data_IF_390331272740
#
_entry.id   IF_390331272740
#
_cell.length_a   1.000
_cell.length_b   1.000
_cell.length_c   1.000
_cell.angle_alpha   90.00
_cell.angle_beta   90.00
_cell.angle_gamma   90.00
#
_symmetry.space_group_name_H-M   'P 1'
#
loop_
_entity.id
_entity.type
_entity.pdbx_description
1 polymer ?
#
# COMPACT_ATOMS: atom_id res chain seq x y z
N UNK A 1 7.45 14.66 -21.10
CA UNK A 1 6.55 13.42 -21.23
C UNK A 1 6.25 12.72 -20.06
N UNK A 2 4.98 12.69 -19.95
CA UNK A 2 4.42 11.61 -18.54
C UNK A 2 5.32 10.39 -18.34
N UNK A 3 6.33 9.94 -17.33
CA UNK A 3 6.56 8.65 -16.98
C UNK A 3 5.51 7.77 -17.02
N UNK A 4 5.48 6.79 -17.99
CA UNK A 4 4.51 5.49 -17.89
C UNK A 4 4.70 4.71 -16.63
N UNK A 5 3.97 5.09 -15.47
CA UNK A 5 4.01 4.13 -14.72
C UNK A 5 4.05 2.22 -15.04
N UNK A 6 4.42 1.75 -14.43
CA UNK A 6 4.86 0.59 -14.23
C UNK A 6 4.17 -0.60 -13.36
N UNK A 7 4.77 0.04 -12.65
CA UNK A 7 4.40 -1.20 -11.44
C UNK A 7 4.20 0.16 -9.64
N UNK A 8 3.35 -0.41 -9.45
CA UNK A 8 2.57 0.48 -8.00
C UNK A 8 2.66 -0.84 -6.69
N UNK A 9 2.80 -0.07 -5.82
CA UNK A 9 1.93 -0.79 -4.42
C UNK A 9 1.37 -0.46 -4.17
N UNK A 10 -0.13 -1.31 -3.48
CA UNK A 10 -1.08 -0.85 -2.49
C UNK A 10 -0.49 -1.08 -1.07
N UNK A 11 -0.91 -0.63 -0.27
CA UNK A 11 -0.50 -0.78 0.87
C UNK A 11 -1.91 -0.46 1.65
N UNK A 12 -2.63 -1.49 1.97
CA UNK A 12 -3.87 -2.16 3.33
C UNK A 12 -3.40 -3.31 3.36
N UNK A 13 -3.26 -3.69 4.74
CA UNK A 13 -3.28 -4.64 4.87
C UNK A 13 -3.98 -5.80 5.82
N UNK A 14 -5.34 -4.46 6.16
CA UNK A 14 -6.35 -5.00 7.30
C UNK A 14 -7.13 -4.19 7.40
N UNK A 15 -8.29 -3.71 7.41
CA UNK A 15 -9.55 -5.41 7.92
C UNK A 15 -10.06 -5.38 6.46
N UNK A 16 -10.47 -6.44 6.61
CA UNK A 16 -11.59 -7.11 5.55
C UNK A 16 -12.02 -6.27 5.03
N UNK A 17 -13.50 -5.44 5.43
CA UNK A 17 -14.10 -5.33 5.42
C UNK A 17 -13.30 -3.37 3.80
N UNK A 18 -12.32 -3.03 5.09
CA UNK A 18 -11.64 -2.00 4.71
C UNK A 18 -10.79 -2.42 3.26
N UNK A 19 -10.35 -3.45 2.81
CA UNK A 19 -9.81 -3.85 1.28
C UNK A 19 -10.83 -4.20 0.62
N UNK A 20 -11.64 -4.35 1.21
CA UNK A 20 -13.58 -4.00 0.09
C UNK A 20 -13.34 -3.20 -0.45
N UNK A 21 -13.79 -1.95 0.25
CA UNK A 21 -14.21 -1.04 0.47
C UNK A 21 -12.69 0.02 -0.40
N UNK A 22 -11.58 -0.52 -0.94
CA UNK A 22 -10.29 -0.06 -1.23
C UNK A 22 -10.41 -0.51 -2.69
N UNK A 23 -11.13 -1.77 -2.94
CA UNK A 23 -10.91 -2.35 -4.52
C UNK A 23 -11.75 -1.49 -5.70
N UNK A 24 -12.25 -0.37 -5.47
CA UNK A 24 -12.79 0.26 -6.61
C UNK A 24 -11.90 1.49 -6.42
N UNK A 25 -11.12 1.76 -6.09
CA UNK A 25 -10.39 2.82 -6.27
C UNK A 25 -9.27 1.65 -7.27
N UNK A 26 -8.39 0.68 -6.58
CA UNK A 26 -7.58 -0.23 -7.24
C UNK A 26 -7.95 -0.24 -8.54
N UNK A 27 -9.38 -0.57 -8.70
CA UNK A 27 -10.25 -0.95 -10.56
C UNK A 27 -9.87 0.69 -11.35
N UNK A 28 -10.58 1.61 -10.58
CA UNK A 28 -9.92 2.84 -10.78
C UNK A 28 -8.88 3.14 -11.96
N UNK A 29 -7.72 2.83 -11.01
CA UNK A 29 -6.42 2.91 -11.38
C UNK A 29 -6.03 1.89 -12.23
N UNK A 30 -6.31 0.89 -12.54
CA UNK A 30 -6.00 0.01 -13.40
C UNK A 30 -6.55 0.42 -14.80
N UNK A 31 -8.22 0.98 -14.99
CA UNK A 31 -8.33 0.68 -15.86
C UNK A 31 -7.59 2.53 -16.37
N UNK A 32 -7.86 3.29 -15.87
CA UNK A 32 -6.78 4.65 -15.88
C UNK A 32 -5.17 3.73 -16.70
N UNK A 33 -4.73 3.01 -16.18
CA UNK A 33 -3.63 2.80 -16.24
C UNK A 33 -3.51 1.09 -16.75
N UNK A 34 -3.63 0.80 -17.72
CA UNK A 34 -4.02 -1.02 -18.11
C UNK A 34 -2.66 -1.57 -18.24
N UNK A 35 -1.28 -0.87 -18.40
CA UNK A 35 -0.08 -2.14 -18.05
C UNK A 35 0.76 -1.68 -17.49
N UNK A 36 0.13 -0.87 -16.11
CA UNK A 36 0.55 -1.17 -14.74
C UNK A 36 0.23 -2.27 -14.00
N UNK A 37 1.55 -2.33 -13.07
CA UNK A 37 1.28 -3.70 -12.44
C UNK A 37 1.11 -3.59 -10.93
N UNK A 38 0.29 -3.99 -10.28
CA UNK A 38 -0.45 -3.62 -9.16
C UNK A 38 0.27 -4.82 -8.17
N UNK A 39 1.01 -4.35 -7.42
CA UNK A 39 1.07 -5.24 -6.16
C UNK A 39 0.27 -4.42 -4.97
N UNK A 40 -0.21 -5.33 -3.98
CA UNK A 40 -1.15 -5.60 -3.16
C UNK A 40 -0.52 -6.02 -1.54
N UNK A 41 0.07 -5.01 -0.74
CA UNK A 41 0.44 -5.58 0.63
C UNK A 41 -0.59 -6.00 1.85
N UNK A 42 -0.41 -7.33 2.01
CA UNK A 42 -1.93 -7.74 2.93
C UNK A 42 -1.42 -8.64 3.64
N UNK A 43 -2.11 -8.89 4.75
CA UNK A 43 -1.62 -9.76 5.42
C UNK A 43 -1.99 -11.18 5.14
N UNK A 44 -1.68 -12.19 5.91
CA UNK A 44 -2.15 -13.27 5.25
C UNK A 44 -2.94 -13.80 5.18
N UNK A 45 -4.17 -13.18 6.77
CA UNK A 45 -5.74 -13.98 7.06
C UNK A 45 -6.63 -13.03 5.12
N UNK A 46 -6.13 -12.25 4.65
CA UNK A 46 -7.07 -11.79 3.54
C UNK A 46 -6.04 -11.58 1.71
N UNK A 47 -5.11 -12.77 2.18
CA UNK A 47 -4.06 -12.86 0.46
C UNK A 47 -5.15 -13.36 -0.37
N UNK A 48 -6.10 -14.35 0.00
CA UNK A 48 -7.11 -15.49 -0.58
C UNK A 48 -7.99 -13.86 -1.62
N UNK A 49 -8.77 -13.52 -0.59
CA UNK A 49 -9.62 -12.34 -1.22
C UNK A 49 -9.28 -11.46 -2.45
N UNK A 50 -7.69 -11.73 -2.61
CA UNK A 50 -6.96 -10.99 -3.80
C UNK A 50 -6.33 -11.46 -4.71
N UNK A 51 -6.39 -13.48 -4.77
CA UNK A 51 -5.68 -14.01 -5.16
C UNK A 51 -6.69 -14.41 -6.94
N UNK A 52 -8.20 -14.00 -6.86
CA UNK A 52 -8.68 -14.32 -8.09
C UNK A 52 -9.02 -13.05 -8.66
N UNK A 53 -8.25 -11.62 -7.69
CA UNK A 53 -8.30 -10.26 -8.64
C UNK A 53 -7.92 -10.28 -9.83
N UNK A 54 -8.73 -9.65 -10.75
CA UNK A 54 -7.92 -9.38 -12.60
C UNK A 54 -7.21 -7.78 -12.10
N UNK A 55 -7.10 -7.25 -11.67
CA UNK A 55 -6.56 -5.62 -11.24
C UNK A 55 -5.17 -6.26 -10.58
N UNK A 56 -4.80 -6.66 -9.50
CA UNK A 56 -4.06 -7.68 -8.87
C UNK A 56 -3.05 -8.20 -9.03
N UNK A 57 -1.68 -8.35 -9.52
CA UNK A 57 -0.59 -9.05 -10.35
C UNK A 57 -0.09 -9.54 -9.07
N UNK A 58 0.34 -9.25 -8.27
CA UNK A 58 1.01 -9.75 -7.14
C UNK A 58 0.61 -9.74 -5.53
N UNK A 59 0.28 -10.60 -4.49
CA UNK A 59 0.15 -10.02 -3.12
C UNK A 59 1.41 -10.32 -2.46
N UNK A 60 2.01 -8.91 -1.42
CA UNK A 60 3.11 -8.97 -0.85
C UNK A 60 2.18 -9.14 0.71
N UNK A 61 3.07 -10.49 1.35
CA UNK A 61 2.69 -10.81 2.64
C UNK A 61 2.97 -10.18 3.78
N UNK A 62 2.35 -9.61 4.44
CA UNK A 62 2.63 -9.04 5.56
C UNK A 62 1.96 -9.70 7.09
N UNK A 63 3.00 -10.90 7.36
CA UNK A 63 3.03 -11.15 8.55
C UNK A 63 3.13 -10.55 10.04
N UNK A 64 2.06 -9.62 10.58
CA UNK A 64 2.02 -9.36 11.68
C UNK A 64 2.56 -9.48 12.55
N UNK A 65 2.00 -10.64 12.72
CA UNK A 65 2.56 -11.54 14.37
C UNK A 65 3.94 -11.69 14.20
N UNK A 66 4.46 -12.39 13.67
CA UNK A 66 5.88 -12.51 13.21
C UNK A 66 6.45 -11.40 13.42
N UNK A 67 6.63 -10.56 12.61
CA UNK A 67 7.36 -9.06 12.45
C UNK A 67 7.09 -8.82 13.51
N UNK A 68 6.31 -8.57 14.20
CA UNK A 68 6.23 -7.81 15.66
C UNK A 68 6.87 -8.05 16.65
N UNK A 69 7.82 -9.55 16.67
CA UNK A 69 8.80 -9.63 17.48
C UNK A 69 10.26 -9.78 16.64
N UNK A 70 10.43 -8.48 15.95
CA UNK A 70 11.80 -9.19 14.84
C UNK A 70 13.35 -8.65 15.92
N UNK A 71 13.09 -7.99 16.86
CA UNK A 71 13.94 -7.72 17.81
C UNK A 71 14.58 -9.05 18.79
N UNK A 72 13.40 -9.72 18.79
CA UNK A 72 13.58 -11.24 20.11
C UNK A 72 13.62 -12.25 19.32
N UNK A 73 13.43 -12.19 17.96
CA UNK A 73 13.60 -13.20 17.35
C UNK A 73 14.89 -13.73 16.21
N UNK A 74 15.45 -14.28 15.51
CA UNK A 74 16.49 -13.95 14.67
C UNK A 74 15.45 -14.46 13.04
N UNK A 75 14.49 -15.34 13.44
CA UNK A 75 13.44 -16.06 12.15
C UNK A 75 12.98 -14.19 11.59
N UNK A 76 12.33 -13.82 12.48
CA UNK A 76 11.49 -13.26 12.72
C UNK A 76 12.42 -11.57 11.85
N UNK A 77 13.61 -11.49 12.38
CA UNK A 77 14.83 -10.62 12.24
C UNK A 77 14.62 -10.91 10.32
N UNK A 78 15.09 -11.85 10.02
CA UNK A 78 15.26 -12.37 8.43
C UNK A 78 13.64 -12.15 7.34
N UNK A 79 12.63 -12.39 8.57
CA UNK A 79 11.55 -11.84 7.37
C UNK A 79 11.14 -10.95 7.24
N UNK A 80 12.01 -9.84 7.88
CA UNK A 80 10.98 -8.63 8.15
C UNK A 80 12.47 -7.73 7.04
N UNK A 81 13.50 -7.99 6.67
CA UNK A 81 14.82 -7.85 6.21
C UNK A 81 14.38 -8.17 4.92
N UNK A 82 14.10 -9.52 4.68
CA UNK A 82 13.48 -9.81 3.51
C UNK A 82 12.38 -9.32 2.82
N UNK A 83 11.08 -9.18 3.68
CA UNK A 83 10.42 -8.48 3.16
C UNK A 83 11.06 -7.23 2.61
N UNK A 84 11.86 -6.30 3.34
CA UNK A 84 12.15 -4.52 2.99
C UNK A 84 12.95 -5.15 1.46
N UNK A 85 13.96 -5.89 1.25
CA UNK A 85 14.73 -6.67 0.20
C UNK A 85 13.76 -6.82 -1.14
N UNK A 86 12.56 -7.64 -0.54
CA UNK A 86 11.06 -8.11 -1.82
C UNK A 86 11.03 -6.20 -2.03
N UNK A 87 10.59 -5.61 -1.17
CA UNK A 87 9.91 -4.75 -1.51
C UNK A 87 10.97 -3.29 -2.10
N UNK A 88 12.06 -2.93 -2.69
CA UNK A 88 13.43 -2.67 -2.80
C UNK A 88 13.49 -3.12 -3.96
N UNK A 89 13.47 -4.43 -4.35
CA UNK A 89 13.92 -5.16 -5.34
C UNK A 89 12.84 -4.83 -6.69
N UNK A 90 11.21 -4.79 -5.93
CA UNK A 90 10.34 -4.38 -7.29
C UNK A 90 10.77 -2.79 -7.70
N UNK A 91 11.11 -1.89 -7.27
CA UNK A 91 11.46 -0.97 -7.77
C UNK A 91 9.74 -0.05 -8.14
N UNK A 92 9.11 0.05 -7.27
CA UNK A 92 7.54 0.60 -7.57
C UNK A 92 8.12 2.22 -7.84
N UNK A 93 7.24 2.69 -9.04
CA UNK A 93 7.49 4.22 -9.28
C UNK A 93 6.04 4.86 -8.22
N UNK A 94 5.30 4.07 -7.87
CA UNK A 94 4.40 4.80 -7.38
C UNK A 94 3.88 3.77 -5.70
N UNK A 95 4.20 4.48 -4.40
CA UNK A 95 3.28 3.57 -3.63
C UNK A 95 2.00 4.33 -2.92
N UNK A 96 1.06 3.90 -2.95
CA UNK A 96 -0.14 4.15 -2.33
C UNK A 96 -0.58 3.92 -1.06
N UNK A 97 -0.38 4.35 0.00
CA UNK A 97 -0.61 3.92 1.53
C UNK A 97 -1.88 4.19 2.37
N UNK A 98 -2.80 3.42 1.89
CA UNK A 98 -4.33 3.44 1.92
C UNK A 98 -4.67 3.26 3.45
N UNK A 99 -3.76 3.15 4.36
CA UNK A 99 -3.76 1.99 5.36
C UNK A 99 -3.60 3.45 6.72
N UNK A 100 -2.36 4.38 6.16
CA UNK A 100 -2.19 5.99 6.94
C UNK A 100 -1.86 5.35 8.46
N UNK A 101 -1.32 4.21 8.38
CA UNK A 101 -0.92 3.84 10.31
C UNK A 101 0.87 3.62 9.81
N UNK A 102 1.25 4.13 11.45
CA UNK A 102 2.59 4.22 11.45
C UNK A 102 3.36 3.27 10.72
N UNK A 103 2.91 1.49 11.04
CA UNK A 103 3.41 0.47 10.27
C UNK A 103 3.59 0.70 8.85
N UNK A 104 2.19 1.00 8.50
CA UNK A 104 2.14 0.80 7.09
C UNK A 104 3.22 1.82 6.05
N UNK A 105 3.29 3.34 6.48
CA UNK A 105 4.22 4.75 6.36
C UNK A 105 5.42 3.96 6.46
N UNK A 106 5.80 3.38 7.03
CA UNK A 106 7.86 2.74 7.71
C UNK A 106 7.81 2.11 6.46
N UNK A 107 7.04 0.95 5.63
CA UNK A 107 7.11 0.04 4.96
C UNK A 107 6.84 0.67 3.66
N UNK A 108 5.84 1.88 2.93
CA UNK A 108 5.87 2.92 2.09
C UNK A 108 7.58 3.20 1.96
N UNK A 109 8.40 3.84 3.48
CA UNK A 109 9.60 4.20 2.76
C UNK A 109 10.63 3.51 2.49
N UNK A 110 10.56 2.17 3.61
CA UNK A 110 11.52 1.17 2.72
C UNK A 110 11.45 0.66 1.62
N UNK A 111 10.19 0.63 0.88
CA UNK A 111 10.33 0.24 -0.46
C UNK A 111 11.25 1.10 -1.48
N UNK A 112 11.98 2.29 -0.95
CA UNK A 112 12.55 2.83 -1.78
C UNK A 112 12.23 3.59 -2.44
N UNK A 113 10.50 3.52 -2.47
CA UNK A 113 10.19 4.35 -3.71
C UNK A 113 9.92 5.90 -3.61
N UNK A 114 10.40 6.85 -4.74
CA UNK A 114 10.70 8.12 -4.47
C UNK A 114 9.12 8.96 -4.19
N UNK A 115 8.27 8.39 -5.20
CA UNK A 115 6.61 8.75 -4.77
C UNK A 115 5.94 8.07 -4.02
N UNK A 116 5.32 8.60 -3.11
CA UNK A 116 4.72 7.65 -1.78
C UNK A 116 3.63 8.83 -1.37
N UNK A 117 2.63 8.44 -1.38
CA UNK A 117 1.42 8.94 -1.39
C UNK A 117 0.53 8.27 -0.24
N UNK A 118 0.22 8.75 0.30
CA UNK A 118 -0.72 8.96 2.18
C UNK A 118 -1.91 9.83 2.46
N UNK A 119 -2.13 9.52 3.53
CA UNK A 119 -3.18 10.93 3.97
C UNK A 119 -2.76 11.79 4.44
N UNK A 120 -3.30 12.83 4.52
CA UNK A 120 -2.56 14.15 5.71
C UNK A 120 -3.05 13.60 7.03
N UNK A 121 -3.94 14.03 6.94
CA UNK A 121 -4.68 13.72 8.49
C UNK A 121 -3.98 11.98 8.72
N UNK A 122 -3.68 11.93 10.19
CA UNK A 122 -3.32 10.67 10.78
C UNK A 122 -3.39 10.55 12.01
N UNK A 123 -3.57 9.67 12.89
CA UNK A 123 -3.91 9.66 14.04
C UNK A 123 -1.86 9.84 14.81
N UNK A 124 -1.29 8.89 13.80
CA UNK A 124 0.43 9.31 14.28
C UNK A 124 1.17 10.05 13.03
N UNK A 125 2.08 10.47 13.53
CA UNK A 125 3.44 11.14 12.60
C UNK A 125 3.53 10.47 11.60
N UNK A 126 2.59 9.82 10.72
CA UNK A 126 2.82 9.08 9.46
C UNK A 126 3.26 10.26 8.25
N UNK A 127 2.81 11.56 8.28
CA UNK A 127 3.20 12.57 6.92
C UNK A 127 4.53 12.78 6.90
N UNK A 128 5.27 12.02 8.15
CA UNK A 128 6.84 12.35 7.90
C UNK A 128 7.35 11.31 6.60
N UNK A 129 6.99 9.75 6.05
CA UNK A 129 7.29 9.38 5.61
C UNK A 129 6.38 8.96 3.75
N UNK A 130 5.70 10.03 3.61
CA UNK A 130 5.08 10.50 2.71
C UNK A 130 5.22 11.70 1.81
N UNK A 131 5.54 11.56 0.47
CA UNK A 131 6.10 12.95 -0.62
C UNK A 131 4.85 13.40 -0.96
N UNK A 132 3.66 13.10 -1.23
CA UNK A 132 2.72 13.53 -1.29
C UNK A 132 1.56 13.19 0.18
N UNK A 133 1.23 13.77 -0.10
CA UNK A 133 -0.39 13.87 1.18
C UNK A 133 -1.35 14.34 0.10
N UNK A 134 -2.94 13.79 0.71
CA UNK A 134 -3.91 13.45 -0.15
C UNK A 134 -5.31 13.95 1.22
N UNK A 135 -5.63 15.03 1.30
CA UNK A 135 -6.62 15.40 2.85
C UNK A 135 -7.54 15.20 2.35
N UNK A 136 -8.42 15.04 3.77
CA UNK A 136 -9.49 14.22 3.17
C UNK A 136 -11.07 15.19 3.17
N UNK A 137 -11.46 16.14 2.47
CA UNK A 137 -12.32 17.05 2.40
C UNK A 137 -13.39 16.83 2.94
N UNK A 138 -14.90 17.80 3.09
CA UNK A 138 -16.66 17.45 3.07
C UNK A 138 -16.82 16.84 1.81
N UNK A 139 -16.38 17.38 0.77
CA UNK A 139 -16.65 16.48 -1.11
C UNK A 139 -16.35 14.93 -0.88
N UNK A 140 -15.46 14.51 -0.23
CA UNK A 140 -14.84 13.25 0.17
C UNK A 140 -15.45 12.74 1.81
N UNK A 141 -16.27 12.56 1.85
CA UNK A 141 -16.87 11.97 3.33
C UNK A 141 -16.46 10.67 3.19
N UNK A 142 -17.22 9.94 1.98
CA UNK A 142 -17.26 8.52 1.72
C UNK A 142 -15.94 8.13 1.60
N UNK A 143 -15.33 6.96 2.29
CA UNK A 143 -14.30 6.33 2.60
C UNK A 143 -13.60 6.24 1.28
N UNK A 144 -14.58 5.16 0.36
CA UNK A 144 -14.49 5.08 -1.33
C UNK A 144 -13.96 6.43 -2.45
N UNK A 145 -14.37 7.59 -2.24
CA UNK A 145 -14.33 8.57 -2.96
C UNK A 145 -12.93 8.95 -2.80
N UNK A 146 -12.46 8.87 -1.37
CA UNK A 146 -11.39 9.12 -0.73
C UNK A 146 -10.04 8.55 -1.93
N UNK A 147 -10.29 7.10 -1.06
CA UNK A 147 -9.49 6.14 -1.63
C UNK A 147 -9.24 6.24 -3.25
N UNK A 148 -10.27 6.89 -4.09
CA UNK A 148 -10.33 7.14 -5.46
C UNK A 148 -9.20 8.43 -6.05
N UNK A 149 -9.41 9.06 -5.00
CA UNK A 149 -8.95 10.66 -4.80
C UNK A 149 -7.55 10.36 -5.01
N UNK A 150 -6.86 9.04 -3.53
CA UNK A 150 -5.66 8.96 -3.30
C UNK A 150 -4.80 8.46 -4.56
N UNK A 151 -5.39 7.50 -5.05
CA UNK A 151 -4.92 6.66 -6.35
C UNK A 151 -4.78 7.48 -7.94
N UNK A 152 -5.80 8.54 -7.69
CA UNK A 152 -5.83 9.70 -8.99
C UNK A 152 -4.90 10.27 -8.99
N UNK A 153 -3.40 10.38 -8.86
CA UNK A 153 -2.70 11.32 -9.23
C UNK A 153 -2.27 12.16 -10.52
#
# INVERSE_FOLDING_TARGET
MSEKIKKILIIKPSALGDIVLAMPAVYAFAKKNPKAEIHWFVRPEFATLLENNKCVRKTVIFNRKKLGKWWCNLDAFREFFGLIKQLRQEKYDIVFDLQGRFRSAIFAWFSGCKKRIGPAKTQELTGIFYTHKIEQTASLSHIVDFYIEMVSP
#
